data_IF_300380459620
#
_entry.id   IF_300380459620
#
_cell.length_a   1.000
_cell.length_b   1.000
_cell.length_c   1.000
_cell.angle_alpha   90.00
_cell.angle_beta   90.00
_cell.angle_gamma   90.00
#
_symmetry.space_group_name_H-M   'P 1'
#
loop_
_entity.id
_entity.type
_entity.pdbx_description
1 polymer ?
#
# COMPACT_ATOMS: atom_id res chain seq x y z
N UNK A 1 0.79 26.68 -8.85
CA UNK A 1 0.52 24.80 -8.77
C UNK A 1 1.47 24.44 -8.59
N UNK A 2 2.20 24.32 -8.31
CA UNK A 2 3.90 23.41 -7.42
C UNK A 2 2.62 22.67 -6.35
N UNK A 3 2.19 23.14 -5.31
CA UNK A 3 1.87 22.76 -4.02
C UNK A 3 0.83 21.47 -4.75
N UNK A 4 0.26 21.89 -5.91
CA UNK A 4 -1.28 21.06 -5.60
C UNK A 4 -0.69 19.93 -6.40
N UNK A 5 0.42 20.02 -7.06
CA UNK A 5 0.97 18.97 -7.81
C UNK A 5 1.30 18.22 -6.99
N UNK A 6 2.66 18.43 -5.90
CA UNK A 6 3.02 18.29 -4.90
C UNK A 6 2.20 17.04 -4.09
N UNK A 7 0.70 17.69 -3.64
CA UNK A 7 -0.18 17.01 -2.88
C UNK A 7 -0.68 15.56 -3.70
N UNK A 8 -1.05 16.02 -5.22
CA UNK A 8 -1.74 15.13 -5.83
C UNK A 8 -0.82 13.87 -6.26
N UNK A 9 0.92 13.67 -5.96
CA UNK A 9 1.70 13.15 -6.29
C UNK A 9 1.47 11.93 -4.56
N UNK A 10 1.32 12.77 -3.49
CA UNK A 10 1.33 12.19 -2.11
C UNK A 10 0.16 10.96 -2.36
N UNK A 11 -1.27 11.83 -2.81
CA UNK A 11 -2.38 10.74 -2.86
C UNK A 11 -1.85 9.75 -3.85
N UNK A 12 -1.73 10.27 -5.06
CA UNK A 12 -1.04 9.08 -6.10
C UNK A 12 -0.34 7.62 -5.44
N UNK A 13 0.28 8.09 -4.13
CA UNK A 13 1.43 6.86 -3.66
C UNK A 13 0.81 6.41 -2.38
N UNK A 14 -0.85 6.57 -2.12
CA UNK A 14 -1.72 6.13 -1.21
C UNK A 14 -1.76 6.81 0.14
N UNK A 15 -1.45 7.89 0.34
CA UNK A 15 -1.41 8.87 1.49
C UNK A 15 -2.36 9.39 1.94
N UNK A 16 -2.83 8.73 2.99
CA UNK A 16 -3.98 9.69 3.52
C UNK A 16 -3.63 11.11 4.14
N UNK A 17 -5.08 11.63 3.80
CA UNK A 17 -5.06 13.20 3.90
C UNK A 17 -4.42 13.66 5.15
N UNK A 18 -4.25 12.68 5.96
CA UNK A 18 -4.22 12.72 7.70
C UNK A 18 -2.54 12.98 7.41
N UNK A 19 -1.99 12.14 7.09
CA UNK A 19 -0.24 11.74 6.42
C UNK A 19 0.19 12.57 5.92
N UNK A 20 -0.65 13.46 4.18
CA UNK A 20 -0.04 14.19 4.03
C UNK A 20 0.62 15.68 4.91
N UNK A 21 -0.75 15.92 5.61
CA UNK A 21 -0.75 17.20 6.18
C UNK A 21 0.18 17.41 7.14
N UNK A 22 0.64 15.75 7.84
CA UNK A 22 1.91 15.94 8.73
C UNK A 22 2.97 16.08 7.84
N UNK A 23 3.39 15.52 6.36
CA UNK A 23 4.29 15.86 5.62
C UNK A 23 4.41 17.15 5.45
N UNK A 24 3.28 17.76 5.21
CA UNK A 24 3.50 18.97 4.99
C UNK A 24 4.18 20.05 5.28
N UNK A 25 4.54 20.45 6.74
CA UNK A 25 5.78 21.19 7.25
C UNK A 25 7.36 21.29 6.38
N UNK A 26 7.71 19.69 6.09
CA UNK A 26 8.93 19.93 5.04
C UNK A 26 8.96 20.73 4.17
N UNK A 27 7.66 20.82 3.39
CA UNK A 27 7.88 21.50 1.98
C UNK A 27 7.40 22.73 2.76
N UNK A 28 7.14 23.38 3.71
CA UNK A 28 6.46 25.00 4.37
C UNK A 28 7.40 25.46 5.00
N UNK A 29 7.95 24.58 5.55
CA UNK A 29 9.28 25.27 6.78
C UNK A 29 10.07 24.16 6.46
N UNK A 30 10.78 24.41 5.47
CA UNK A 30 12.49 23.39 5.52
C UNK A 30 13.52 23.80 6.56
N UNK A 31 13.52 22.43 7.44
CA UNK A 31 14.46 22.31 8.43
C UNK A 31 15.13 20.53 8.04
N UNK A 32 15.89 20.61 8.90
CA UNK A 32 16.48 19.07 9.40
C UNK A 32 15.57 18.16 9.70
N UNK A 33 15.05 18.53 10.75
CA UNK A 33 13.98 18.09 11.96
C UNK A 33 13.10 17.53 11.07
N UNK A 34 12.50 18.53 9.97
CA UNK A 34 10.90 18.47 9.43
C UNK A 34 11.24 17.91 8.25
N UNK A 35 12.50 17.63 7.66
CA UNK A 35 12.80 16.14 6.75
C UNK A 35 12.95 15.11 7.22
N UNK A 36 13.45 15.03 9.05
CA UNK A 36 13.59 13.72 9.10
C UNK A 36 12.09 12.84 9.57
N UNK A 37 11.42 14.22 10.34
CA UNK A 37 10.48 13.60 10.52
C UNK A 37 9.31 13.07 9.82
N UNK A 38 9.22 13.70 8.46
CA UNK A 38 8.82 13.46 7.18
C UNK A 38 9.09 12.12 6.28
N UNK A 39 10.33 12.09 6.13
CA UNK A 39 10.86 10.80 6.24
C UNK A 39 10.74 9.45 6.47
N UNK A 40 10.38 9.52 8.36
CA UNK A 40 10.51 8.32 9.08
C UNK A 40 8.43 8.44 8.51
N UNK A 41 7.82 8.99 8.82
CA UNK A 41 6.34 9.05 8.80
C UNK A 41 6.01 8.38 7.16
N UNK A 42 7.35 8.45 6.04
CA UNK A 42 6.99 7.87 4.87
C UNK A 42 7.16 6.62 4.67
N UNK A 43 8.69 6.65 5.81
CA UNK A 43 8.77 4.89 5.96
C UNK A 43 7.64 3.94 6.59
N UNK A 44 7.23 4.80 7.49
CA UNK A 44 6.45 4.05 8.63
C UNK A 44 4.92 3.44 7.47
N UNK A 45 4.35 4.52 6.56
CA UNK A 45 3.14 4.20 5.31
C UNK A 45 3.71 3.28 4.43
N UNK A 46 5.09 3.05 4.08
CA UNK A 46 5.85 2.19 2.84
C UNK A 46 5.89 0.57 4.17
N UNK A 47 6.07 0.96 4.86
CA UNK A 47 5.92 -0.89 6.14
C UNK A 47 4.63 -1.03 6.29
N UNK A 48 3.51 0.13 6.59
CA UNK A 48 2.13 -0.47 6.61
C UNK A 48 1.61 -1.03 4.92
N UNK A 49 1.60 -0.36 4.04
CA UNK A 49 1.47 -0.69 2.55
C UNK A 49 2.62 -2.16 2.29
N UNK A 50 3.78 -1.94 2.71
CA UNK A 50 3.97 -3.38 2.04
C UNK A 50 3.28 -4.93 3.04
N UNK A 51 3.74 -4.79 4.55
CA UNK A 51 3.02 -5.50 5.19
C UNK A 51 0.92 -5.75 4.56
N UNK A 52 0.80 -4.90 4.05
CA UNK A 52 -0.77 -4.93 3.54
C UNK A 52 -0.47 -5.88 2.41
N UNK A 53 0.22 -5.28 1.57
CA UNK A 53 0.36 -6.16 0.25
C UNK A 53 0.76 -7.68 0.41
N UNK A 54 1.66 -8.35 0.93
CA UNK A 54 1.74 -9.40 1.82
C UNK A 54 0.69 -10.45 2.22
N UNK A 55 0.02 -9.80 2.95
CA UNK A 55 -1.47 -10.19 3.82
C UNK A 55 -2.10 -10.33 2.30
N UNK A 56 -2.82 -9.18 1.11
CA UNK A 56 -3.29 -9.61 0.01
C UNK A 56 -2.46 -10.66 -0.95
N UNK A 57 -1.56 -10.93 -0.90
CA UNK A 57 -0.48 -11.80 -1.61
C UNK A 57 -1.09 -13.31 -1.09
N UNK A 58 -0.55 -13.38 0.43
CA UNK A 58 -1.12 -14.67 0.59
C UNK A 58 -2.49 -14.90 1.04
N UNK A 59 -3.56 -14.09 1.09
CA UNK A 59 -4.84 -14.18 0.51
C UNK A 59 -5.20 -14.60 -0.72
N UNK A 60 -4.45 -14.22 -1.83
CA UNK A 60 -4.71 -14.07 -3.46
C UNK A 60 -4.01 -16.20 -3.69
N UNK A 61 -3.08 -16.35 -2.77
CA UNK A 61 -2.29 -17.80 -2.97
C UNK A 61 -3.28 -18.80 -2.34
N UNK A 62 -3.82 -18.56 -1.19
CA UNK A 62 -4.87 -19.41 -1.08
C UNK A 62 -6.31 -19.58 -1.83
N UNK A 63 -6.73 -18.70 -2.19
CA UNK A 63 -7.85 -18.36 -2.92
C UNK A 63 -7.82 -19.20 -4.33
N UNK A 64 -6.44 -19.20 -5.38
CA UNK A 64 -5.56 -19.80 -6.32
C UNK A 64 -6.08 -21.51 -5.66
N UNK A 65 -5.75 -21.77 -4.52
CA UNK A 65 -5.37 -23.21 -3.81
C UNK A 65 -6.62 -24.00 -3.91
N UNK A 66 -7.44 -23.05 -3.39
CA UNK A 66 -8.94 -23.31 -2.92
C UNK A 66 -9.79 -23.73 -4.68
N UNK A 67 -9.58 -22.74 -5.55
CA UNK A 67 -10.22 -22.62 -7.08
C UNK A 67 -9.23 -24.09 -7.80
N UNK A 68 -8.01 -24.43 -7.63
CA UNK A 68 -7.00 -25.32 -7.98
C UNK A 68 -7.75 -27.47 -7.36
N UNK A 69 -8.39 -26.89 -6.35
CA UNK A 69 -8.97 -28.29 -5.75
C UNK A 69 -10.37 -28.61 -5.96
N UNK A 70 -10.80 -27.08 -6.29
CA UNK A 70 -12.54 -27.41 -6.80
C UNK A 70 -12.26 -27.70 -8.33
N UNK A 71 -11.22 -27.69 -9.21
CA UNK A 71 -11.01 -27.75 -10.34
C UNK A 71 -10.78 -29.35 -10.45
N UNK A 72 -9.95 -29.50 -10.14
CA UNK A 72 -9.45 -31.30 -10.17
C UNK A 72 -10.39 -32.21 -9.07
N UNK A 73 -11.69 -31.74 -8.42
CA UNK A 73 -13.08 -32.67 -8.01
C UNK A 73 -13.85 -32.29 -9.07
N UNK A 74 -13.94 -31.23 -9.83
CA UNK A 74 -15.08 -31.55 -11.23
C UNK A 74 -14.35 -32.84 -12.60
N UNK A 75 -13.10 -32.64 -12.52
CA UNK A 75 -12.16 -33.30 -13.05
C UNK A 75 -12.75 -35.00 -13.19
N UNK A 76 -12.03 -35.03 -11.34
CA UNK A 76 -12.77 -36.55 -10.83
C UNK A 76 -13.69 -37.19 -10.79
N UNK A 77 -14.77 -36.02 -10.54
CA UNK A 77 -16.46 -36.58 -11.13
C UNK A 77 -16.78 -36.93 -12.54
N UNK A 78 -16.04 -36.33 -13.18
CA UNK A 78 -16.27 -36.14 -14.62
C UNK A 78 -15.97 -37.91 -15.59
N UNK A 79 -15.11 -38.14 -14.88
CA UNK A 79 -14.25 -39.76 -15.10
C UNK A 79 -14.60 -40.83 -14.25
N UNK A 80 -15.53 -40.44 -13.76
CA UNK A 80 -16.41 -41.65 -12.45
C UNK A 80 -17.67 -41.43 -12.93
#
# INVERSE_FOLDING_TARGET
MERVRFIQRLYAAGLSSRTISELLPCVDRPSEGNTDAALERMAQEHNRLSTHIDELVRTRAALAGLMATARAHREGEAVA
#
